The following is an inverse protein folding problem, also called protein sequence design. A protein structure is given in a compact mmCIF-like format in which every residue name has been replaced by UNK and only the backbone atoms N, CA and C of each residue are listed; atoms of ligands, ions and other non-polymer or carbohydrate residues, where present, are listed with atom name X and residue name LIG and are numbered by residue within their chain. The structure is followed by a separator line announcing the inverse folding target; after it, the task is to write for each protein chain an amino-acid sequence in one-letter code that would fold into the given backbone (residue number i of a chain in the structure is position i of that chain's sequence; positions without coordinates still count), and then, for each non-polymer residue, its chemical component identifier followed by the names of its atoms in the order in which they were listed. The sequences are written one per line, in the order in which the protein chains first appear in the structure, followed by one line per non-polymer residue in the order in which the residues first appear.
data_IF_672256872338
#
_entry.id   IF_672256872338
#
_cell.length_a   1.000
_cell.length_b   1.000
_cell.length_c   1.000
_cell.angle_alpha   90.00
_cell.angle_beta   90.00
_cell.angle_gamma   90.00
#
_symmetry.space_group_name_H-M   'P 1'
#
loop_
_entity.id
_entity.type
_entity.pdbx_description
1 polymer ?
#
# COMPACT_ATOMS: atom_id res chain seq x y z
N UNK A 1 -2.39 -13.68 13.90
CA UNK A 1 -2.44 -13.36 13.04
C UNK A 1 -2.75 -12.09 12.91
N UNK A 2 -3.42 -11.30 13.50
CA UNK A 2 -2.78 -9.77 13.57
C UNK A 2 -1.35 -9.01 13.68
N UNK A 3 -0.62 -9.96 14.57
CA UNK A 3 0.62 -9.72 14.77
C UNK A 3 1.41 -9.47 13.78
N UNK A 4 1.63 -10.15 12.71
CA UNK A 4 1.88 -10.39 11.38
C UNK A 4 1.81 -9.24 10.65
N UNK A 5 0.78 -8.80 10.64
CA UNK A 5 -0.28 -7.67 9.79
C UNK A 5 0.42 -6.42 10.32
N UNK A 6 -0.18 -6.61 11.53
CA UNK A 6 0.93 -4.67 12.50
C UNK A 6 2.07 -4.95 12.34
N UNK A 7 3.40 -6.12 12.35
CA UNK A 7 4.54 -6.04 11.85
C UNK A 7 4.79 -5.55 10.27
N UNK A 8 4.14 -6.17 9.85
CA UNK A 8 4.18 -5.82 7.89
C UNK A 8 4.09 -4.23 7.96
N UNK A 9 2.70 -3.95 8.65
CA UNK A 9 2.32 -2.63 8.19
C UNK A 9 3.07 -1.75 8.87
N UNK A 10 3.93 -1.92 10.37
CA UNK A 10 5.10 -1.65 10.73
C UNK A 10 6.12 -0.92 9.86
N UNK A 11 6.40 -2.13 9.03
CA UNK A 11 7.68 -2.82 8.33
C UNK A 11 7.24 -1.42 7.06
N UNK A 12 6.05 -1.36 6.32
CA UNK A 12 6.18 -0.64 5.36
C UNK A 12 6.10 1.35 5.90
N UNK A 13 5.68 1.58 7.14
CA UNK A 13 5.69 2.72 7.63
C UNK A 13 7.19 3.41 7.53
N UNK A 14 7.84 2.36 8.29
CA UNK A 14 9.44 2.66 8.35
C UNK A 14 9.93 2.45 6.88
N UNK A 15 9.88 1.44 5.76
CA UNK A 15 10.41 1.92 4.87
C UNK A 15 9.86 2.91 3.86
N UNK A 16 8.68 3.88 4.03
CA UNK A 16 8.20 4.24 3.44
C UNK A 16 7.50 4.04 1.84
N UNK A 17 7.26 2.64 2.40
CA UNK A 17 6.19 2.01 1.32
C UNK A 17 4.81 2.74 1.11
N UNK A 18 4.35 2.38 -0.43
CA UNK A 18 2.77 2.71 -0.80
C UNK A 18 2.33 1.52 0.30
N UNK A 19 1.08 1.79 1.11
CA UNK A 19 0.37 1.23 1.02
C UNK A 19 -1.66 1.11 0.82
N UNK A 20 -1.80 -0.07 -0.01
CA UNK A 20 -2.67 0.00 -0.86
C UNK A 20 -4.06 -0.11 0.32
N UNK A 21 -5.00 0.12 0.88
CA UNK A 21 -6.41 -0.02 1.45
C UNK A 21 -7.31 -0.88 0.44
N UNK A 22 -7.30 -1.71 0.19
CA UNK A 22 -8.40 -2.75 -0.25
C UNK A 22 -9.42 -2.59 0.20
N UNK A 23 -10.80 -1.81 0.19
CA UNK A 23 -11.80 -2.08 1.15
C UNK A 23 -13.38 -2.65 0.19
N UNK A 24 -13.70 -2.60 0.79
CA UNK A 24 -15.44 -3.04 0.29
C UNK A 24 -16.36 -1.68 0.05
N UNK A 25 -17.54 -2.04 -1.01
CA UNK A 25 -18.20 -1.30 -0.71
C UNK A 25 -20.00 -0.90 -0.27
N UNK A 26 -19.74 -1.67 0.97
CA UNK A 26 -20.59 -1.60 1.76
C UNK A 26 -20.09 -0.35 3.11
N UNK A 27 -21.14 -0.09 3.69
CA UNK A 27 -21.21 0.61 4.87
C UNK A 27 -19.56 0.83 5.76
N UNK A 28 -19.39 -0.46 6.37
CA UNK A 28 -18.95 -0.84 6.79
C UNK A 28 -17.15 -1.18 6.35
N UNK A 29 -17.40 -1.69 5.25
CA UNK A 29 -16.37 -1.40 4.21
C UNK A 29 -15.35 -0.24 3.94
N UNK A 30 -16.41 0.64 3.65
CA UNK A 30 -16.12 1.78 3.28
C UNK A 30 -15.44 3.12 4.62
N UNK A 31 -16.09 2.30 5.51
CA UNK A 31 -15.77 3.05 7.06
C UNK A 31 -14.53 2.66 7.22
N UNK A 32 -14.05 1.25 7.46
CA UNK A 32 -13.20 0.49 7.96
C UNK A 32 -11.85 1.30 6.82
N UNK A 33 -11.83 1.09 5.54
CA UNK A 33 -10.82 2.12 4.62
C UNK A 33 -10.83 3.37 4.87
N UNK A 34 -11.65 4.25 5.49
CA UNK A 34 -11.38 5.63 5.61
C UNK A 34 -10.50 5.42 6.90
N UNK A 35 -10.61 5.12 8.01
CA UNK A 35 -9.97 4.96 9.57
C UNK A 35 -8.71 4.32 9.05
N UNK A 36 -8.42 3.72 7.97
CA UNK A 36 -7.30 2.71 8.06
C UNK A 36 -6.28 3.87 7.28
N UNK A 37 -6.65 4.64 6.43
CA UNK A 37 -6.38 5.45 5.48
C UNK A 37 -5.59 6.61 5.78
N UNK A 38 -6.63 7.25 7.08
CA UNK A 38 -6.33 8.35 8.61
C UNK A 38 -5.93 7.91 9.04
N UNK A 39 -5.58 7.15 10.39
CA UNK A 39 -4.85 6.42 10.74
C UNK A 39 -2.92 6.38 10.31
N UNK A 40 -2.97 5.64 9.38
CA UNK A 40 -1.98 5.21 8.69
C UNK A 40 -1.25 6.50 7.99
N UNK A 41 -2.10 7.35 7.33
CA UNK A 41 -1.59 8.56 6.53
C UNK A 41 -1.24 9.41 8.30
N UNK A 42 -1.72 9.73 9.30
CA UNK A 42 -1.62 10.65 10.46
C UNK A 42 0.06 9.85 10.88
N UNK A 43 0.31 8.35 10.30
CA UNK A 43 1.51 7.83 10.75
C UNK A 43 2.63 8.59 9.94
N UNK A 44 2.58 9.33 9.37
CA UNK A 44 3.12 9.63 8.31
C UNK A 44 3.40 8.40 7.01
N UNK A 45 2.71 7.45 6.75
CA UNK A 45 2.47 6.30 6.19
C UNK A 45 1.93 6.74 4.70
N UNK A 46 1.75 6.46 3.40
CA UNK A 46 1.67 6.71 1.87
C UNK A 46 0.37 5.45 1.96
N UNK A 47 -0.70 5.98 2.84
CA UNK A 47 -1.85 4.93 2.83
C UNK A 47 -2.71 5.34 1.34
N UNK A 48 -3.39 4.72 0.18
CA UNK A 48 -4.13 4.83 -0.52
C UNK A 48 -5.62 3.95 -0.44
N UNK A 49 -6.83 4.49 -0.70
CA UNK A 49 -7.55 3.71 -0.60
C UNK A 49 -8.08 3.22 -2.13
N UNK A 50 -8.18 1.97 -2.21
CA UNK A 50 -9.20 1.56 -3.58
C UNK A 50 -10.34 0.68 -2.98
N UNK A 51 -11.72 0.98 -3.70
CA UNK A 51 -12.91 0.73 -3.36
C UNK A 51 -13.43 0.03 -5.00
N UNK A 52 -13.67 -1.62 -4.93
CA UNK A 52 -14.05 -1.95 -5.66
C UNK A 52 -15.24 -1.46 -6.39
N UNK A 53 -15.59 -1.85 -7.81
CA UNK A 53 -17.08 -1.16 -8.05
C UNK A 53 -18.22 -2.24 -8.11
N UNK A 54 -19.01 -2.13 -7.27
CA UNK A 54 -19.83 -3.47 -7.24
C UNK A 54 -20.17 -4.29 -8.02
N UNK A 55 -20.67 -3.50 -8.88
CA UNK A 55 -21.48 -4.23 -10.28
C UNK A 55 -20.78 -4.57 -11.25
N UNK A 56 -19.21 -4.29 -11.29
CA UNK A 56 -18.14 -4.52 -12.56
C UNK A 56 -17.16 -5.77 -11.77
N UNK A 57 -17.20 -5.64 -10.84
CA UNK A 57 -16.05 -5.71 -9.94
C UNK A 57 -16.49 -7.20 -9.27
N UNK A 58 -17.89 -6.57 -8.89
CA UNK A 58 -18.49 -7.74 -7.89
C UNK A 58 -17.61 -7.77 -6.29
N UNK A 59 -17.87 -8.67 -5.54
CA UNK A 59 -17.51 -9.27 -4.08
C UNK A 59 -15.96 -9.48 -4.18
N UNK A 60 -14.71 -9.13 -3.61
CA UNK A 60 -13.83 -9.85 -2.73
C UNK A 60 -12.54 -8.84 -3.89
N UNK A 61 -11.28 -9.92 -3.58
CA UNK A 61 -10.29 -9.87 -4.30
C UNK A 61 -10.16 -10.23 -5.43
N UNK A 62 -9.81 -9.21 -6.38
CA UNK A 62 -9.97 -8.91 -7.99
C UNK A 62 -8.41 -9.17 -8.35
N UNK A 63 -7.70 -10.10 -8.91
CA UNK A 63 -6.65 -10.61 -9.56
C UNK A 63 -5.92 -8.88 -10.38
N UNK A 64 -6.62 -8.58 -11.36
CA UNK A 64 -6.65 -7.54 -12.31
C UNK A 64 -6.48 -6.30 -11.10
N UNK A 65 -7.61 -5.99 -10.33
CA UNK A 65 -7.15 -4.65 -9.16
C UNK A 65 -6.14 -5.21 -8.31
N UNK A 66 -5.61 -6.05 -7.98
CA UNK A 66 -4.12 -5.96 -7.55
C UNK A 66 -2.93 -6.35 -8.28
N UNK A 67 -3.30 -6.41 -9.20
CA UNK A 67 -2.35 -6.31 -10.07
C UNK A 67 -1.86 -4.85 -10.75
N UNK A 68 -2.90 -4.05 -11.22
CA UNK A 68 -3.43 -2.75 -10.80
C UNK A 68 -2.82 -1.84 -9.76
N UNK A 69 -2.92 -1.85 -8.71
CA UNK A 69 -2.28 -1.45 -7.61
C UNK A 69 -0.86 -1.59 -7.35
N UNK A 70 -0.55 -3.09 -7.65
CA UNK A 70 0.92 -3.17 -7.73
C UNK A 70 1.66 -2.74 -8.64
N UNK A 71 1.42 -2.47 -9.81
CA UNK A 71 1.80 -0.93 -10.61
C UNK A 71 1.75 0.32 -10.42
N UNK A 72 0.57 0.41 -9.40
CA UNK A 72 1.19 1.89 -9.16
C UNK A 72 2.02 1.86 -7.60
N UNK A 73 1.93 1.19 -7.11
CA UNK A 73 3.11 1.12 -6.00
C UNK A 73 4.61 1.31 -6.79
N UNK A 74 4.96 0.42 -7.71
CA UNK A 74 6.27 0.55 -8.27
C UNK A 74 6.24 0.77 -9.54
N UNK A 75 6.31 2.26 -10.07
CA UNK A 75 6.47 2.44 -11.54
C UNK A 75 7.47 2.56 -12.37
N UNK A 76 8.44 1.35 -11.80
CA UNK A 76 9.34 0.92 -12.55
C UNK A 76 9.87 -0.40 -11.88
N UNK A 77 9.58 -1.06 -13.62
CA UNK A 77 9.63 -2.39 -14.15
C UNK A 77 8.80 -3.75 -12.80
N UNK A 78 7.70 -3.97 -13.26
CA UNK A 78 6.83 -5.42 -13.26
C UNK A 78 7.40 -5.91 -14.66
N UNK A 79 8.85 -7.36 -14.57
CA UNK A 79 8.86 -8.36 -15.77
C UNK A 79 8.36 -9.40 -14.71
N UNK A 80 8.04 -10.41 -15.34
CA UNK A 80 7.06 -11.60 -14.71
C UNK A 80 8.12 -12.90 -14.26
N UNK A 81 9.85 -12.16 -14.99
CA UNK A 81 10.99 -13.25 -15.10
C UNK A 81 11.72 -12.67 -14.55
N UNK A 82 11.92 -11.37 -13.70
CA UNK A 82 13.23 -10.71 -12.99
C UNK A 82 12.42 -10.20 -11.57
N UNK A 83 12.58 -11.34 -10.64
CA UNK A 83 12.62 -10.47 -9.43
C UNK A 83 14.17 -9.71 -9.32
N UNK A 84 14.06 -8.76 -9.45
CA UNK A 84 15.20 -7.81 -8.50
C UNK A 84 14.66 -6.47 -7.93
N UNK A 85 14.62 -6.81 -6.56
CA UNK A 85 15.17 -6.15 -5.56
C UNK A 85 15.76 -4.67 -6.08
N UNK A 86 15.62 -3.29 -5.84
CA UNK A 86 16.65 -2.16 -5.41
C UNK A 86 16.34 -1.82 -4.57
N UNK A 87 16.62 -1.63 -3.31
CA UNK A 87 16.56 -0.65 -2.13
C UNK A 87 18.47 -0.38 -2.48
N UNK A 88 18.62 1.21 -2.59
CA UNK A 88 19.49 1.70 -2.53
C UNK A 88 18.52 3.10 -1.21
N UNK A 89 19.36 2.54 0.14
CA UNK A 89 19.38 4.13 0.91
C UNK A 89 19.55 5.33 0.21
N UNK A 90 18.66 6.29 -0.25
CA UNK A 90 19.03 8.05 -0.59
C UNK A 90 20.57 8.25 0.29
N UNK A 91 21.54 8.89 -1.17
CA UNK A 91 22.82 9.62 -1.54
C UNK A 91 21.95 10.81 -1.16
N UNK A 92 21.01 11.65 -0.83
CA UNK A 92 20.64 12.63 -0.39
C UNK A 92 20.09 13.36 0.89
N UNK A 93 21.48 13.54 1.75
CA UNK A 93 21.40 15.03 2.91
C UNK A 93 22.86 14.92 2.82
N UNK A 94 23.60 16.15 2.47
CA UNK A 94 24.56 16.46 2.64
C UNK A 94 25.05 17.46 4.05
N UNK A 95 24.10 17.53 4.90
CA UNK A 95 23.73 19.24 5.67
C UNK A 95 23.80 18.82 7.22
N UNK A 96 23.86 17.61 7.80
CA UNK A 96 23.89 17.36 9.23
C UNK A 96 25.18 16.68 9.44
N UNK A 97 25.93 17.24 9.81
CA UNK A 97 27.60 17.19 10.58
C UNK A 97 27.08 17.76 11.92
N UNK A 98 26.65 17.25 12.98
CA UNK A 98 27.39 17.50 14.00
C UNK A 98 27.45 16.40 15.41
#
# INVERSE_FOLDING_TARGET
DMHRAVARIYQALLSGEKIAIYGDFDADGITATALLVQGLSALGGKAIPYIPHRLTEGYGLRKAALENLHQQGNPYHWRPEVVKFPVPIPALWPELRW
#
